data_IF_295424069005
#
_entry.id   IF_295424069005
#
_cell.length_a   1.000
_cell.length_b   1.000
_cell.length_c   1.000
_cell.angle_alpha   90.00
_cell.angle_beta   90.00
_cell.angle_gamma   90.00
#
_symmetry.space_group_name_H-M   'P 1'
#
loop_
_entity.id
_entity.type
_entity.pdbx_description
1 polymer ?
#
# COMPACT_ATOMS: atom_id res chain seq x y z
N UNK A 1 8.37 27.27 9.18
CA UNK A 1 8.10 26.05 8.82
C UNK A 1 8.74 24.96 9.85
N UNK A 2 8.66 24.42 10.56
CA UNK A 2 9.78 23.52 11.00
C UNK A 2 9.92 21.89 10.46
N UNK A 3 11.30 21.48 10.67
CA UNK A 3 11.36 19.89 10.31
C UNK A 3 10.55 19.15 10.12
N UNK A 4 9.96 19.11 11.28
CA UNK A 4 8.71 18.04 11.66
C UNK A 4 7.52 17.76 10.65
N UNK A 5 7.59 19.61 10.40
CA UNK A 5 6.09 19.67 9.41
C UNK A 5 6.86 19.50 7.75
N UNK A 6 7.74 19.34 7.55
CA UNK A 6 8.05 19.09 6.47
C UNK A 6 8.38 17.78 6.43
N UNK A 7 9.01 17.03 6.94
CA UNK A 7 9.06 15.83 7.13
C UNK A 7 7.55 14.60 7.69
N UNK A 8 6.48 15.56 7.96
CA UNK A 8 5.17 15.24 7.94
C UNK A 8 4.30 15.13 5.96
N UNK A 9 4.93 16.74 6.06
CA UNK A 9 4.38 16.66 4.35
C UNK A 9 4.88 15.86 3.66
N UNK A 10 6.19 15.49 3.57
CA UNK A 10 6.52 14.06 2.59
C UNK A 10 6.10 13.15 2.65
N UNK A 11 5.78 12.57 4.16
CA UNK A 11 5.44 11.25 4.50
C UNK A 11 3.94 11.04 3.96
N UNK A 12 3.30 12.26 3.60
CA UNK A 12 1.76 12.19 3.18
C UNK A 12 2.00 12.11 1.76
N UNK A 13 3.01 12.69 1.12
CA UNK A 13 2.83 13.05 -0.45
C UNK A 13 3.24 11.53 -0.82
N UNK A 14 4.56 11.07 -0.23
CA UNK A 14 4.49 9.08 -0.25
C UNK A 14 3.63 8.76 -0.12
N UNK A 15 2.90 8.78 0.64
CA UNK A 15 0.88 8.19 1.15
C UNK A 15 0.35 8.10 -0.14
N UNK A 16 0.55 9.28 -1.02
CA UNK A 16 -0.32 9.63 -1.59
C UNK A 16 -0.39 8.93 -3.16
N UNK A 17 1.23 9.18 -3.24
CA UNK A 17 1.87 8.65 -4.17
C UNK A 17 1.76 6.82 -4.49
N UNK A 18 1.49 6.46 -3.53
CA UNK A 18 1.18 4.78 -3.33
C UNK A 18 -0.16 4.68 -3.98
N UNK A 19 -1.16 5.40 -3.15
CA UNK A 19 -2.28 5.18 -3.88
C UNK A 19 -2.46 5.42 -5.28
N UNK A 20 -1.78 6.12 -5.93
CA UNK A 20 -1.42 6.48 -7.20
C UNK A 20 -0.66 5.40 -7.69
N UNK A 21 -0.19 4.83 -7.14
CA UNK A 21 0.71 3.55 -7.94
C UNK A 21 -0.58 2.69 -7.70
N UNK A 22 -0.89 2.21 -6.59
CA UNK A 22 -2.58 1.12 -6.46
C UNK A 22 -3.08 1.52 -7.78
N UNK A 23 -3.43 3.00 -7.73
CA UNK A 23 -4.53 3.26 -9.00
C UNK A 23 -4.31 3.07 -10.62
N UNK A 24 -3.17 3.32 -10.25
CA UNK A 24 -2.85 2.88 -12.00
C UNK A 24 -2.52 1.97 -12.24
N UNK A 25 -1.91 0.90 -11.35
CA UNK A 25 -2.00 -1.13 -11.55
C UNK A 25 -3.19 -1.38 -11.73
N UNK A 26 -4.09 -1.00 -10.51
CA UNK A 26 -5.42 -1.02 -10.94
C UNK A 26 -6.34 -1.07 -12.39
N UNK A 27 -5.87 -0.03 -12.95
CA UNK A 27 -6.49 0.31 -14.47
C UNK A 27 -5.42 -0.39 -15.59
N UNK A 28 -4.96 -0.20 -15.26
CA UNK A 28 -3.73 -1.28 -16.08
C UNK A 28 -4.05 -2.85 -16.54
N UNK A 29 -4.40 -3.20 -14.91
CA UNK A 29 -5.07 -4.70 -15.16
C UNK A 29 -6.18 -4.52 -15.66
N UNK A 30 -7.16 -4.14 -15.69
CA UNK A 30 -8.40 -4.07 -16.06
C UNK A 30 -8.53 -3.74 -17.90
N UNK A 31 -7.41 -3.39 -18.36
CA UNK A 31 -6.76 -3.22 -19.37
C UNK A 31 -6.29 -4.27 -20.19
N UNK A 32 -6.29 -5.05 -19.28
CA UNK A 32 -5.07 -6.41 -20.01
C UNK A 32 -3.75 -5.87 -20.16
N UNK A 33 -3.56 -4.95 -19.39
CA UNK A 33 -1.68 -4.19 -19.64
C UNK A 33 -1.37 -4.82 -17.81
N UNK A 34 0.12 -4.59 -17.90
CA UNK A 34 0.46 -4.01 -16.84
C UNK A 34 1.18 -2.68 -16.43
N UNK A 35 0.76 -2.21 -15.24
CA UNK A 35 1.66 -0.79 -15.00
C UNK A 35 2.84 -1.13 -14.42
N UNK A 36 3.78 -2.28 -14.35
CA UNK A 36 4.72 -2.81 -13.81
C UNK A 36 5.81 -1.87 -13.65
N UNK A 37 6.09 -1.02 -14.96
CA UNK A 37 7.43 -0.44 -15.41
C UNK A 37 7.28 0.52 -14.72
N UNK A 38 6.06 1.32 -14.80
CA UNK A 38 5.84 2.57 -14.00
C UNK A 38 6.11 2.54 -12.35
N UNK A 39 5.03 1.48 -12.06
CA UNK A 39 5.36 0.79 -10.31
C UNK A 39 7.01 0.35 -9.98
N UNK A 40 7.58 0.29 -10.93
CA UNK A 40 8.93 -0.11 -10.70
C UNK A 40 9.95 1.05 -10.36
N UNK A 41 9.63 1.84 -11.42
CA UNK A 41 10.24 3.20 -10.92
C UNK A 41 9.91 4.58 -9.89
N UNK A 42 8.44 4.00 -9.77
CA UNK A 42 7.94 5.51 -9.48
C UNK A 42 7.40 4.64 -7.12
N UNK A 43 7.49 3.13 -7.52
CA UNK A 43 7.17 2.60 -6.15
C UNK A 43 8.40 2.59 -5.05
N UNK A 44 9.76 2.23 -5.18
CA UNK A 44 10.74 2.90 -4.69
C UNK A 44 10.88 4.60 -4.31
N UNK A 45 10.78 5.51 -4.99
CA UNK A 45 10.45 6.66 -4.29
C UNK A 45 8.98 7.16 -3.45
N UNK A 46 8.12 6.26 -3.43
CA UNK A 46 6.60 6.40 -2.71
C UNK A 46 7.77 5.61 -1.31
N UNK A 47 8.09 4.61 -1.82
CA UNK A 47 8.26 4.05 -0.65
C UNK A 47 9.49 4.34 0.52
N UNK A 48 10.51 5.18 -0.27
CA UNK A 48 11.33 5.98 0.37
C UNK A 48 10.55 7.43 1.08
N UNK A 49 9.91 8.20 0.27
CA UNK A 49 9.15 8.99 0.94
C UNK A 49 8.29 8.46 2.21
N UNK A 50 7.64 7.63 1.72
CA UNK A 50 6.91 6.71 3.17
C UNK A 50 7.87 6.47 4.46
N UNK A 51 8.93 6.11 4.10
CA UNK A 51 9.72 5.20 5.19
C UNK A 51 10.53 6.33 6.32
N UNK A 52 11.15 7.28 5.22
CA UNK A 52 12.47 7.85 5.65
C UNK A 52 11.46 9.47 6.75
N UNK A 53 11.06 9.92 6.09
CA UNK A 53 10.68 10.86 6.53
C UNK A 53 9.52 10.27 7.93
N UNK A 54 8.84 8.88 8.11
CA UNK A 54 8.00 8.45 9.29
C UNK A 54 9.17 7.82 10.00
N UNK A 55 10.19 7.29 9.76
CA UNK A 55 10.98 7.24 11.06
C UNK A 55 11.69 8.43 11.88
N UNK A 56 11.89 9.47 10.75
CA UNK A 56 12.14 10.69 11.84
C UNK A 56 11.10 10.94 12.90
N UNK A 57 9.61 11.35 12.29
CA UNK A 57 8.49 11.43 12.90
C UNK A 57 8.36 10.65 14.38
N UNK A 58 8.98 9.11 14.13
CA UNK A 58 9.08 8.04 14.84
C UNK A 58 10.36 8.95 16.21
N UNK A 59 11.10 9.33 15.64
CA UNK A 59 12.37 9.74 16.38
C UNK A 59 12.33 10.64 16.77
N UNK A 60 11.32 12.26 16.46
CA UNK A 60 11.46 13.13 17.28
C UNK A 60 10.23 13.69 17.87
N UNK A 61 9.18 12.73 18.00
CA UNK A 61 8.20 12.95 19.03
C UNK A 61 6.80 12.19 18.75
N UNK A 62 6.85 11.80 17.91
CA UNK A 62 5.39 10.82 17.75
C UNK A 62 5.85 9.30 18.88
N UNK A 63 6.87 8.78 19.17
CA UNK A 63 7.23 7.53 19.58
C UNK A 63 7.12 6.39 18.90
N UNK A 64 7.25 4.79 19.46
CA UNK A 64 7.06 4.14 18.65
C UNK A 64 5.65 3.51 20.11
N UNK A 65 4.60 3.06 19.18
CA UNK A 65 3.07 3.04 19.84
C UNK A 65 2.56 1.79 18.67
N UNK A 66 1.54 1.41 19.73
CA UNK A 66 0.71 0.38 18.60
C UNK A 66 0.09 0.48 17.52
N UNK A 67 -0.46 1.73 17.21
CA UNK A 67 -0.62 1.83 15.81
C UNK A 67 1.06 2.01 14.57
N UNK A 68 1.75 2.74 14.90
CA UNK A 68 3.41 2.67 14.33
C UNK A 68 3.57 1.12 13.88
N UNK A 69 3.79 0.57 14.81
CA UNK A 69 4.04 -0.65 14.33
C UNK A 69 3.99 -1.28 13.87
N UNK A 70 2.17 -1.54 13.68
CA UNK A 70 1.22 -2.32 12.83
C UNK A 70 0.86 -1.25 11.58
N UNK A 71 1.21 -0.20 11.57
CA UNK A 71 1.18 0.53 10.31
C UNK A 71 2.33 0.39 9.35
N UNK A 72 3.97 0.29 10.15
CA UNK A 72 4.89 0.08 9.43
C UNK A 72 5.19 -1.30 8.85
N UNK A 73 4.63 -2.41 10.04
CA UNK A 73 4.56 -4.08 9.62
C UNK A 73 3.58 -4.01 8.21
N UNK A 74 2.54 -3.76 8.20
CA UNK A 74 1.84 -3.40 6.75
C UNK A 74 2.05 -3.00 5.70
N UNK A 75 2.95 -1.80 6.07
CA UNK A 75 3.32 -0.99 5.01
C UNK A 75 4.58 -1.84 4.28
N UNK A 76 5.35 -2.42 5.21
CA UNK A 76 5.97 -3.61 4.38
C UNK A 76 5.93 -4.60 3.63
N UNK A 77 5.02 -5.39 4.40
CA UNK A 77 3.98 -6.30 3.53
C UNK A 77 3.29 -5.69 2.23
N UNK A 78 2.90 -4.58 2.25
CA UNK A 78 2.46 -3.95 0.81
C UNK A 78 3.29 -3.57 -0.14
N UNK A 79 4.79 -2.95 0.40
CA UNK A 79 5.49 -2.81 -0.02
C UNK A 79 6.03 -4.28 -1.26
N UNK A 80 6.87 -5.69 -0.17
CA UNK A 80 7.38 -6.76 -0.67
C UNK A 80 6.32 -7.18 -1.05
N UNK A 81 4.55 -7.69 -1.40
CA UNK A 81 3.47 -8.02 -1.83
C UNK A 81 3.42 -7.20 -3.33
N UNK A 82 3.65 -6.01 -3.69
CA UNK A 82 3.83 -5.52 -4.44
C UNK A 82 5.39 -5.91 -5.44
N UNK A 83 6.16 -5.60 -4.65
CA UNK A 83 7.52 -5.98 -5.29
C UNK A 83 7.51 -7.18 -6.23
N UNK A 84 6.98 -8.58 -5.68
CA UNK A 84 6.77 -9.55 -6.05
C UNK A 84 5.92 -9.90 -7.08
N UNK A 85 4.61 -9.56 -6.95
CA UNK A 85 3.76 -9.47 -8.01
C UNK A 85 3.62 -8.78 -9.56
N UNK A 86 4.53 -7.52 -9.02
CA UNK A 86 5.60 -7.35 -10.37
C UNK A 86 6.14 -7.45 -10.80
N UNK A 87 7.43 -8.06 -10.42
CA UNK A 87 8.39 -8.50 -10.59
C UNK A 87 7.89 -10.16 -11.70
N UNK A 88 6.87 -10.69 -10.94
CA UNK A 88 6.01 -12.11 -11.51
C UNK A 88 5.34 -11.83 -12.85
N UNK A 89 4.96 -10.86 -12.82
CA UNK A 89 3.88 -9.89 -13.75
C UNK A 89 4.97 -9.89 -15.11
N UNK A 90 5.92 -9.31 -15.06
CA UNK A 90 6.92 -9.07 -16.22
C UNK A 90 7.71 -10.18 -16.30
N UNK A 91 7.85 -11.20 -15.54
CA UNK A 91 8.20 -12.75 -15.51
C UNK A 91 7.37 -13.64 -16.39
N UNK A 92 6.17 -13.02 -16.59
CA UNK A 92 5.06 -13.75 -17.14
C UNK A 92 4.72 -15.23 -15.85
N UNK A 93 5.06 -14.81 -14.68
CA UNK A 93 5.06 -16.21 -13.82
C UNK A 93 3.59 -15.82 -12.97
N UNK A 94 2.92 -14.91 -13.44
CA UNK A 94 1.85 -14.78 -12.35
C UNK A 94 0.57 -14.25 -13.56
N UNK A 95 -0.42 -14.95 -13.62
CA UNK A 95 -1.83 -14.42 -14.35
C UNK A 95 -2.15 -12.91 -13.63
N UNK A 96 -2.71 -12.39 -14.37
CA UNK A 96 -3.41 -10.81 -14.41
C UNK A 96 -4.71 -11.05 -13.15
N UNK A 97 -5.12 -12.18 -13.15
CA UNK A 97 -5.93 -12.38 -12.21
C UNK A 97 -5.94 -12.64 -10.71
N UNK A 98 -4.56 -13.52 -10.59
CA UNK A 98 -3.83 -13.29 -9.49
C UNK A 98 -3.30 -12.06 -9.00
N UNK A 99 -2.78 -11.39 -10.13
CA UNK A 99 -2.56 -9.67 -9.27
C UNK A 99 -3.53 -8.70 -9.35
N UNK A 100 -4.66 -8.73 -9.99
CA UNK A 100 -5.91 -8.46 -9.71
C UNK A 100 -6.31 -8.63 -7.85
N UNK A 101 -5.85 -10.05 -7.49
CA UNK A 101 -6.21 -10.19 -6.04
C UNK A 101 -5.12 -9.94 -5.05
N UNK A 102 -3.84 -10.08 -5.46
CA UNK A 102 -2.80 -9.07 -5.04
C UNK A 102 -2.83 -7.68 -4.80
N UNK A 103 -3.59 -6.85 -6.17
CA UNK A 103 -3.40 -5.56 -5.74
C UNK A 103 -4.78 -5.24 -4.79
N UNK A 104 -6.15 -5.90 -5.18
CA UNK A 104 -6.98 -5.24 -4.35
C UNK A 104 -6.87 -5.95 -2.96
N UNK A 105 -5.90 -6.71 -2.19
CA UNK A 105 -5.99 -6.89 -0.89
C UNK A 105 -4.91 -5.76 -0.37
N UNK A 106 -3.48 -5.50 -1.16
CA UNK A 106 -2.83 -4.51 -0.71
C UNK A 106 -3.75 -2.75 -1.03
N UNK A 107 -4.78 -2.71 -1.87
CA UNK A 107 -5.71 -1.93 -1.18
C UNK A 107 -6.51 -1.84 0.05
N UNK A 108 -6.88 -2.54 0.21
CA UNK A 108 -7.73 -2.80 1.07
C UNK A 108 -6.69 -2.43 2.76
N UNK A 109 -5.52 -2.99 2.71
CA UNK A 109 -4.67 -2.78 3.80
C UNK A 109 -3.78 -1.67 3.48
N UNK A 110 -3.65 -0.84 2.32
CA UNK A 110 -3.63 0.51 2.62
C UNK A 110 -4.40 1.86 2.87
N UNK A 111 -5.79 1.19 2.88
CA UNK A 111 -6.86 1.74 3.56
C UNK A 111 -6.94 1.81 5.18
N UNK A 112 -6.79 0.81 5.50
CA UNK A 112 -6.70 0.53 7.17
C UNK A 112 -4.92 0.93 7.65
N UNK A 113 -4.10 0.87 6.33
CA UNK A 113 -3.04 1.86 7.45
C UNK A 113 -3.51 3.63 7.27
N UNK A 114 -4.65 4.35 6.55
CA UNK A 114 -4.50 5.56 6.62
C UNK A 114 -5.37 5.49 7.51
N UNK A 115 -6.51 4.62 8.22
CA UNK A 115 -7.55 4.76 9.03
C UNK A 115 -6.40 4.59 10.39
N UNK A 116 -5.59 3.76 10.52
CA UNK A 116 -4.45 3.38 11.78
C UNK A 116 -3.47 4.59 12.23
N UNK A 117 -3.25 5.82 10.95
CA UNK A 117 -2.84 6.71 11.16
C UNK A 117 -3.09 8.10 11.40
N UNK A 118 -5.10 7.82 11.02
CA UNK A 118 -5.81 9.21 11.47
C UNK A 118 -6.49 8.72 13.22
N UNK A 119 -6.70 7.53 13.46
CA UNK A 119 -7.28 7.30 14.67
C UNK A 119 -6.41 6.60 15.58
N UNK A 120 -4.89 6.19 15.40
CA UNK A 120 -3.75 6.39 16.17
C UNK A 120 -4.17 5.46 17.58
N UNK A 121 -5.07 4.09 17.20
CA UNK A 121 -5.46 3.73 18.66
C UNK A 121 -4.02 3.02 18.62
N UNK A 122 -4.53 1.75 20.13
CA UNK A 122 -3.25 0.65 20.25
C UNK A 122 -3.09 -0.45 19.26
N UNK A 123 -2.43 -1.15 19.48
CA UNK A 123 -1.82 -2.38 19.01
C UNK A 123 -3.07 -3.44 18.59
N UNK A 124 -3.80 -3.27 19.68
CA UNK A 124 -5.00 -5.01 19.22
C UNK A 124 -5.98 -4.55 17.97
N UNK A 125 -6.37 -3.13 18.70
CA UNK A 125 -7.27 -2.08 17.57
C UNK A 125 -6.65 -1.69 16.47
N UNK A 126 -5.07 -1.58 15.82
CA UNK A 126 -4.82 -1.55 14.60
C UNK A 126 -4.24 -2.72 13.93
N UNK A 127 -4.09 -4.11 15.12
CA UNK A 127 -4.16 -5.13 14.14
C UNK A 127 -5.47 -5.68 13.58
N UNK A 128 -6.11 -5.65 14.63
CA UNK A 128 -7.93 -5.72 13.68
C UNK A 128 -8.38 -5.19 12.99
N UNK A 129 -8.18 -3.47 12.48
CA UNK A 129 -8.72 -2.67 11.15
C UNK A 129 -7.29 -3.27 10.29
N UNK A 130 -6.35 -3.44 10.77
CA UNK A 130 -5.23 -4.19 9.36
C UNK A 130 -6.21 -5.41 8.68
N UNK A 131 -6.42 -6.29 9.75
CA UNK A 131 -7.34 -7.78 9.50
C UNK A 131 -8.40 -7.50 8.40
N UNK A 132 -9.53 -6.72 8.84
CA UNK A 132 -10.66 -6.37 8.19
C UNK A 132 -10.48 -5.50 6.98
N UNK A 133 -9.50 -4.37 7.00
CA UNK A 133 -9.24 -4.11 5.51
C UNK A 133 -8.39 -5.11 4.29
N UNK A 134 -7.66 -6.01 5.16
CA UNK A 134 -7.13 -7.17 4.11
C UNK A 134 -8.46 -7.82 3.73
N UNK A 135 -9.51 -8.55 4.64
CA UNK A 135 -10.52 -9.16 4.34
C UNK A 135 -11.63 -8.97 3.50
N UNK A 136 -11.51 -7.35 3.21
CA UNK A 136 -12.49 -6.26 2.73
C UNK A 136 -11.88 -6.24 1.28
N UNK A 137 -10.50 -6.20 1.07
CA UNK A 137 -9.73 -6.25 -0.19
C UNK A 137 -10.04 -7.63 -0.78
N UNK A 138 -9.61 -8.25 0.00
CA UNK A 138 -9.79 -10.27 -0.53
C UNK A 138 -11.45 -9.63 -1.28
N UNK A 139 -12.33 -9.88 -0.28
CA UNK A 139 -13.99 -9.51 -0.57
C UNK A 139 -14.07 -9.09 -1.99
N UNK A 140 -13.61 -7.90 -1.74
CA UNK A 140 -13.87 -7.05 -3.01
C UNK A 140 -12.84 -7.32 -4.42
N UNK A 141 -12.21 -8.53 -4.17
CA UNK A 141 -11.47 -8.87 -5.36
C UNK A 141 -12.29 -9.92 -6.31
N UNK A 142 -13.39 -10.31 -5.93
CA UNK A 142 -14.17 -11.38 -6.10
C UNK A 142 -14.67 -10.55 -7.23
N UNK A 143 -15.23 -8.82 -7.30
CA UNK A 143 -15.84 -7.99 -8.25
C UNK A 143 -14.82 -7.89 -8.86
N UNK A 144 -13.65 -7.62 -8.84
CA UNK A 144 -12.55 -7.05 -9.77
C UNK A 144 -11.60 -8.41 -10.66
N UNK A 145 -11.25 -9.00 -10.20
CA UNK A 145 -11.42 -10.42 -11.16
C UNK A 145 -12.01 -10.85 -12.34
N UNK A 146 -13.68 -10.70 -12.21
CA UNK A 146 -14.67 -11.26 -12.94
C UNK A 146 -14.35 -10.09 -14.56
N UNK A 147 -13.96 -8.67 -13.96
CA UNK A 147 -13.33 -7.64 -14.80
C UNK A 147 -12.69 -7.88 -15.52
N UNK A 148 -11.86 -8.29 -15.20
CA UNK A 148 -10.43 -8.55 -16.09
C UNK A 148 -10.73 -9.86 -16.74
N UNK A 149 -11.39 -10.96 -16.48
CA UNK A 149 -11.83 -11.75 -17.62
C UNK A 149 -12.45 -11.18 -18.86
N UNK A 150 -13.03 -10.33 -18.55
CA UNK A 150 -14.22 -9.48 -19.66
C UNK A 150 -13.36 -8.78 -20.60
N UNK A 151 -12.21 -8.07 -20.31
CA UNK A 151 -11.24 -7.26 -21.16
C UNK A 151 -10.28 -7.78 -22.44
#
# INVERSE_FOLDING_TARGET
>A
MTVYSIALFLHIVGALLLFVLLTVEGLTLRQGTTGARFNRIFGPISALLILVPGLYLVASGAGWSGWVEAGLTTWVLIAVIGAITGISLLRGRMSLRTAAISWSARVGMAVAVVFIMTVKPDLLVSSIAVGFGLVAGLAGSLLTARQVQSA
#
